data_IF_657557940140
#
_entry.id   IF_657557940140
#
_cell.length_a   1.000
_cell.length_b   1.000
_cell.length_c   1.000
_cell.angle_alpha   90.00
_cell.angle_beta   90.00
_cell.angle_gamma   90.00
#
_symmetry.space_group_name_H-M   'P 1'
#
loop_
_entity.id
_entity.type
_entity.pdbx_description
1 polymer ?
#
# COMPACT_ATOMS: atom_id res chain seq x y z
N UNK A 1 -6.01 -11.60 -27.83
CA UNK A 1 -5.47 -12.39 -26.63
C UNK A 1 -6.70 -11.84 -25.30
N UNK A 2 -6.86 -12.94 -25.13
CA UNK A 2 -7.75 -12.90 -23.50
C UNK A 2 -6.86 -13.65 -22.27
N UNK A 3 -7.43 -13.08 -20.90
CA UNK A 3 -7.18 -13.77 -19.89
C UNK A 3 -8.96 -14.30 -20.01
N UNK A 4 -8.72 -15.46 -19.15
CA UNK A 4 -10.45 -16.42 -19.21
C UNK A 4 -10.69 -16.40 -20.55
N UNK A 5 -12.00 -15.25 -19.95
CA UNK A 5 -12.81 -14.96 -21.54
C UNK A 5 -12.50 -13.48 -21.55
N UNK A 6 -12.16 -12.93 -20.70
CA UNK A 6 -12.02 -11.05 -21.22
C UNK A 6 -11.04 -10.80 -22.10
N UNK A 7 -11.57 -9.98 -22.85
CA UNK A 7 -10.39 -9.41 -24.40
C UNK A 7 -8.85 -8.33 -23.12
N UNK A 8 -7.68 -8.97 -23.11
CA UNK A 8 -6.66 -8.07 -23.02
C UNK A 8 -6.51 -6.63 -23.75
N UNK A 9 -6.64 -7.44 -25.28
CA UNK A 9 -6.44 -6.89 -26.21
C UNK A 9 -6.70 -7.32 -27.61
N UNK A 10 -6.62 -6.75 -28.63
CA UNK A 10 -6.45 -7.04 -30.36
C UNK A 10 -5.60 -6.45 -31.46
N UNK A 11 -5.35 -6.89 -31.63
CA UNK A 11 -4.51 -6.56 -33.01
C UNK A 11 -5.01 -7.02 -34.35
N UNK A 12 -4.90 -5.92 -35.69
CA UNK A 12 -5.28 -6.33 -36.82
C UNK A 12 -3.89 -6.84 -37.08
N UNK A 13 -3.63 -7.89 -38.00
CA UNK A 13 -2.68 -8.46 -39.20
C UNK A 13 -2.98 -8.06 -40.48
N UNK A 14 -2.04 -7.65 -41.37
CA UNK A 14 -2.44 -7.34 -43.02
C UNK A 14 -1.93 -9.13 -43.32
N UNK A 15 -2.17 -9.12 -44.35
CA UNK A 15 -1.91 -10.55 -45.12
C UNK A 15 -0.49 -11.03 -45.13
N UNK A 16 -0.83 -12.26 -44.25
CA UNK A 16 0.59 -13.26 -44.01
C UNK A 16 0.95 -13.90 -45.21
N UNK A 17 1.95 -14.28 -45.69
CA UNK A 17 2.30 -14.79 -47.00
C UNK A 17 2.44 -16.49 -46.31
N UNK A 18 1.97 -17.71 -47.32
CA UNK A 18 1.91 -18.56 -46.89
C UNK A 18 3.16 -18.86 -46.58
N UNK A 19 2.86 -19.98 -45.70
CA UNK A 19 3.50 -21.09 -44.88
C UNK A 19 4.74 -19.55 -43.29
N UNK A 20 3.90 -18.84 -43.56
CA UNK A 20 4.93 -17.47 -42.67
C UNK A 20 4.43 -17.34 -41.31
N UNK A 21 4.79 -17.05 -40.63
CA UNK A 21 4.52 -16.40 -38.89
C UNK A 21 4.71 -14.58 -38.50
N UNK A 22 4.01 -14.35 -37.91
CA UNK A 22 4.60 -13.15 -37.07
C UNK A 22 4.15 -13.02 -35.88
N UNK A 23 5.41 -12.61 -35.12
CA UNK A 23 5.46 -12.62 -33.61
C UNK A 23 4.62 -11.07 -33.52
N UNK A 24 3.60 -11.62 -32.36
CA UNK A 24 3.02 -9.96 -31.66
C UNK A 24 2.67 -10.10 -30.47
N UNK A 25 3.43 -9.23 -29.97
CA UNK A 25 3.13 -9.04 -28.43
C UNK A 25 1.91 -8.24 -27.51
N UNK A 26 1.36 -8.14 -26.43
CA UNK A 26 0.41 -7.87 -25.99
C UNK A 26 0.59 -7.51 -24.45
N UNK A 27 0.54 -6.63 -24.12
CA UNK A 27 0.59 -6.35 -22.62
C UNK A 27 -0.78 -6.35 -22.29
N UNK A 28 -1.00 -7.21 -20.79
CA UNK A 28 -2.28 -7.12 -20.37
C UNK A 28 -1.62 -6.08 -18.74
N UNK A 29 -2.53 -5.27 -19.11
CA UNK A 29 -2.82 -4.11 -17.68
C UNK A 29 -3.51 -5.21 -15.94
N UNK A 30 -2.71 -5.50 -15.48
CA UNK A 30 -3.38 -6.44 -14.10
C UNK A 30 -4.24 -5.25 -13.31
N UNK A 31 -4.26 -3.88 -13.71
CA UNK A 31 -4.33 -3.06 -12.35
C UNK A 31 -5.62 -3.05 -12.00
N UNK A 32 -6.23 -3.62 -10.71
CA UNK A 32 -7.65 -4.21 -10.19
C UNK A 32 -7.83 -5.57 -10.62
N UNK A 33 -7.07 -6.11 -11.60
CA UNK A 33 -7.50 -7.85 -11.21
C UNK A 33 -6.91 -8.39 -10.01
N UNK A 34 -7.91 -8.70 -9.26
CA UNK A 34 -7.74 -9.81 -8.04
C UNK A 34 -6.85 -10.64 -7.98
N UNK A 35 -6.05 -11.01 -6.87
CA UNK A 35 -4.79 -12.43 -6.88
C UNK A 35 -5.70 -13.71 -7.54
N UNK A 36 -5.36 -14.33 -8.18
CA UNK A 36 -5.72 -15.70 -8.52
C UNK A 36 -5.06 -16.46 -9.68
N UNK A 37 -5.81 -17.43 -10.11
CA UNK A 37 -4.83 -18.27 -11.15
C UNK A 37 -6.10 -17.71 -12.41
N UNK A 38 -4.99 -17.11 -13.57
CA UNK A 38 -5.81 -16.94 -15.10
C UNK A 38 -5.44 -17.36 -16.02
N UNK A 39 -6.18 -17.78 -16.97
CA UNK A 39 -5.52 -18.25 -18.02
C UNK A 39 -5.59 -17.78 -19.11
N UNK A 40 -4.36 -17.60 -19.92
CA UNK A 40 -4.20 -16.57 -20.96
C UNK A 40 -4.41 -17.35 -22.43
N UNK A 41 -5.53 -17.50 -23.19
CA UNK A 41 -5.85 -17.47 -24.33
C UNK A 41 -5.06 -16.68 -25.83
N UNK A 42 -5.38 -17.01 -26.77
CA UNK A 42 -5.66 -16.07 -28.01
C UNK A 42 -5.88 -16.66 -29.10
N UNK A 43 -6.91 -15.92 -29.80
CA UNK A 43 -7.65 -16.29 -31.33
C UNK A 43 -7.22 -15.55 -31.84
N UNK A 44 -7.24 -16.12 -33.50
CA UNK A 44 -6.93 -15.51 -34.63
C UNK A 44 -8.44 -15.51 -34.94
N UNK A 45 -8.99 -14.44 -35.78
CA UNK A 45 -10.79 -14.30 -36.50
C UNK A 45 -10.14 -14.93 -37.62
N UNK A 46 -11.93 -15.93 -38.12
CA UNK A 46 -11.63 -16.64 -39.53
C UNK A 46 -11.14 -15.76 -40.45
N UNK A 47 -11.25 -15.56 -41.63
CA UNK A 47 -10.67 -15.24 -42.93
C UNK A 47 -12.13 -16.20 -44.11
N UNK A 48 -12.05 -14.95 -45.04
CA UNK A 48 -12.95 -15.50 -46.18
C UNK A 48 -12.18 -17.09 -46.41
N UNK A 49 -13.45 -17.60 -46.55
CA UNK A 49 -13.38 -19.36 -47.22
C UNK A 49 -12.36 -19.85 -46.54
N UNK A 50 -12.03 -20.04 -44.81
CA UNK A 50 -11.81 -20.75 -44.54
C UNK A 50 -12.81 -21.26 -43.75
N UNK A 51 -12.61 -22.80 -44.05
CA UNK A 51 -13.27 -24.11 -43.69
C UNK A 51 -12.68 -24.45 -42.25
N UNK A 52 -11.63 -24.48 -42.07
CA UNK A 52 -10.84 -25.33 -40.43
C UNK A 52 -10.88 -24.07 -39.38
N UNK A 53 -11.23 -23.72 -38.63
CA UNK A 53 -11.35 -22.39 -37.57
C UNK A 53 -10.87 -22.87 -36.05
N UNK A 54 -10.86 -24.26 -35.83
CA UNK A 54 -11.01 -24.73 -34.77
C UNK A 54 -9.61 -24.58 -34.38
N UNK A 55 -8.55 -24.56 -35.37
CA UNK A 55 -7.13 -23.98 -34.30
C UNK A 55 -6.34 -23.10 -34.69
N UNK A 56 -7.88 -21.58 -34.52
CA UNK A 56 -7.06 -20.58 -34.77
C UNK A 56 -7.22 -20.12 -33.42
N UNK A 57 -7.30 -21.13 -32.03
CA UNK A 57 -7.60 -20.96 -31.01
C UNK A 57 -6.40 -21.46 -30.20
N UNK A 58 -5.58 -20.81 -29.36
CA UNK A 58 -4.53 -21.44 -28.38
C UNK A 58 -4.57 -21.33 -26.87
N UNK A 59 -4.34 -21.86 -26.19
CA UNK A 59 -4.47 -21.54 -24.87
C UNK A 59 -3.10 -22.38 -24.24
N UNK A 60 -2.59 -20.95 -23.91
CA UNK A 60 -0.77 -21.14 -23.31
C UNK A 60 -1.13 -21.74 -22.16
N UNK A 61 -1.36 -21.15 -20.47
CA UNK A 61 -1.00 -21.87 -19.73
C UNK A 61 -1.68 -20.71 -18.50
N UNK A 62 -1.79 -20.74 -17.12
CA UNK A 62 -1.73 -20.31 -15.96
C UNK A 62 -1.29 -19.37 -15.48
N UNK A 63 -1.21 -17.86 -15.67
CA UNK A 63 -0.83 -16.89 -14.80
C UNK A 63 -1.18 -16.91 -13.50
N UNK A 64 -0.03 -16.32 -12.54
CA UNK A 64 -0.51 -16.65 -11.02
C UNK A 64 -0.73 -14.70 -10.96
N UNK A 65 -1.56 -14.21 -10.34
CA UNK A 65 -1.62 -13.18 -10.11
C UNK A 65 -1.51 -13.42 -8.21
N UNK A 66 -0.14 -12.75 -7.62
CA UNK A 66 0.21 -12.55 -6.25
C UNK A 66 -0.67 -11.64 -5.34
N UNK A 67 -1.26 -11.77 -4.15
CA UNK A 67 -1.37 -10.36 -3.22
C UNK A 67 -0.25 -9.67 -2.93
N UNK A 68 -0.19 -8.58 -3.31
CA UNK A 68 0.79 -7.61 -2.47
C UNK A 68 0.67 -8.24 -0.56
N UNK A 69 1.88 -8.13 -1.01
CA UNK A 69 2.46 -8.85 0.36
C UNK A 69 2.25 -7.32 1.63
N UNK A 70 1.01 -7.64 2.68
CA UNK A 70 0.72 -7.22 3.46
C UNK A 70 1.95 -6.67 4.75
N UNK A 71 2.62 -5.64 4.97
CA UNK A 71 4.07 -5.28 5.53
C UNK A 71 3.65 -3.91 6.84
N UNK A 72 3.18 -4.69 8.11
CA UNK A 72 2.78 -3.82 9.48
C UNK A 72 4.10 -3.43 10.14
N UNK A 73 3.92 -1.69 9.93
CA UNK A 73 5.31 -1.35 10.39
C UNK A 73 4.74 0.01 10.56
N UNK A 74 4.51 0.62 12.09
CA UNK A 74 4.29 1.69 12.40
C UNK A 74 5.71 2.53 13.43
N UNK A 75 6.04 3.73 13.22
CA UNK A 75 7.35 4.15 13.77
C UNK A 75 6.60 5.77 14.62
N UNK A 76 7.80 5.98 15.76
CA UNK A 76 7.38 6.95 15.82
C UNK A 76 8.92 7.93 15.33
N UNK A 77 8.46 8.63 14.38
CA UNK A 77 10.17 9.57 13.44
C UNK A 77 10.59 10.55 14.58
N UNK A 78 9.44 11.43 15.23
CA UNK A 78 10.10 12.80 15.84
C UNK A 78 9.19 12.59 17.22
N UNK A 79 9.65 13.43 18.35
CA UNK A 79 9.11 13.52 19.57
C UNK A 79 9.96 15.08 20.09
N UNK A 80 9.18 16.34 20.43
CA UNK A 80 9.66 17.43 20.67
C UNK A 80 8.71 18.15 21.24
N UNK A 81 9.35 18.79 22.57
CA UNK A 81 8.49 19.34 24.29
C UNK A 81 9.06 20.70 24.39
N UNK A 82 7.89 21.47 24.51
CA UNK A 82 8.48 22.76 24.20
C UNK A 82 6.87 23.79 24.99
N UNK A 83 7.75 24.69 26.21
CA UNK A 83 8.83 25.00 26.11
C UNK A 83 9.79 24.45 27.41
N UNK A 84 11.16 24.12 27.00
CA UNK A 84 12.13 23.46 28.20
C UNK A 84 11.97 23.57 29.37
N UNK A 85 12.19 25.20 29.77
CA UNK A 85 11.77 25.73 31.61
C UNK A 85 10.21 26.16 31.53
N UNK A 86 9.64 25.09 32.75
CA UNK A 86 8.44 25.66 33.02
C UNK A 86 7.86 25.79 34.20
N UNK A 87 7.82 26.97 34.72
CA UNK A 87 7.47 27.26 36.08
C UNK A 87 5.96 26.18 36.41
N UNK A 88 6.13 25.81 37.79
CA UNK A 88 4.83 25.10 38.44
C UNK A 88 3.67 25.76 37.84
N UNK A 89 2.67 25.05 37.65
CA UNK A 89 1.29 24.65 37.10
C UNK A 89 0.93 25.49 35.60
N UNK A 90 2.40 25.64 34.83
CA UNK A 90 2.43 25.56 33.52
C UNK A 90 2.48 24.54 32.41
N UNK A 91 2.07 24.67 31.52
CA UNK A 91 1.71 23.75 30.61
C UNK A 91 3.24 23.35 29.55
N UNK A 92 3.40 22.15 29.57
CA UNK A 92 4.09 21.58 27.80
C UNK A 92 3.33 21.26 27.09
N UNK A 93 3.45 21.82 25.72
CA UNK A 93 3.00 21.05 24.79
C UNK A 93 4.26 20.58 24.43
N UNK A 94 3.60 19.00 24.08
CA UNK A 94 4.56 17.81 23.44
C UNK A 94 4.18 17.45 22.04
N UNK A 95 4.78 17.47 20.94
CA UNK A 95 4.99 17.27 19.38
C UNK A 95 4.97 16.13 19.40
N UNK A 96 4.26 14.86 18.81
CA UNK A 96 4.95 13.53 18.29
C UNK A 96 4.46 13.39 16.96
N UNK A 97 5.51 12.90 15.87
CA UNK A 97 5.38 12.44 14.67
C UNK A 97 5.29 10.70 14.80
N UNK A 98 4.37 10.17 14.18
CA UNK A 98 4.47 8.53 14.01
C UNK A 98 3.81 8.31 12.12
N UNK A 99 4.47 7.75 12.08
CA UNK A 99 4.63 7.05 10.31
C UNK A 99 4.30 5.72 10.31
N UNK A 100 3.46 5.50 9.35
CA UNK A 100 3.09 3.95 8.80
C UNK A 100 3.90 3.56 7.37
N UNK A 101 5.08 3.11 7.61
CA UNK A 101 6.09 2.22 6.78
C UNK A 101 5.61 1.53 5.80
N UNK A 102 4.57 1.05 6.72
CA UNK A 102 3.67 -0.60 5.87
C UNK A 102 3.16 -0.50 4.76
N UNK A 103 2.13 -1.54 3.53
CA UNK A 103 1.67 -1.44 2.72
C UNK A 103 0.22 -1.47 3.24
N UNK A 104 -0.47 -1.19 4.44
CA UNK A 104 -1.81 -1.72 4.35
C UNK A 104 -2.31 -0.56 5.73
N UNK A 105 -3.20 0.45 5.87
CA UNK A 105 -3.37 1.35 7.08
C UNK A 105 -3.68 0.59 8.56
N UNK A 106 -2.75 1.59 8.92
CA UNK A 106 -2.57 1.07 10.67
C UNK A 106 -3.80 1.62 11.50
N UNK A 107 -4.45 1.44 12.51
CA UNK A 107 -5.06 1.74 13.58
C UNK A 107 -3.82 1.31 15.09
N UNK A 108 -3.45 1.74 15.44
CA UNK A 108 -2.51 2.10 17.33
C UNK A 108 -2.66 2.95 17.78
N UNK A 109 -2.33 2.64 19.07
CA UNK A 109 -2.21 3.70 20.12
C UNK A 109 -1.18 4.30 20.59
N UNK A 110 -0.72 5.79 20.43
CA UNK A 110 0.89 6.27 20.86
C UNK A 110 0.24 7.15 22.49
N UNK A 111 1.59 6.15 23.48
CA UNK A 111 1.83 6.61 24.49
C UNK A 111 2.87 7.44 24.79
N UNK A 112 2.28 8.61 25.45
CA UNK A 112 3.60 9.42 26.08
C UNK A 112 3.99 9.24 28.08
N UNK A 113 5.08 9.43 27.31
CA UNK A 113 5.43 9.42 28.80
C UNK A 113 6.28 10.62 29.24
N UNK A 114 6.25 11.42 30.71
CA UNK A 114 7.74 11.85 31.54
C UNK A 114 8.40 10.80 31.64
N UNK A 115 9.90 10.54 31.99
CA UNK A 115 10.13 9.19 32.20
C UNK A 115 9.89 7.75 32.14
N UNK A 116 9.17 7.34 33.12
CA UNK A 116 8.22 6.41 33.00
C UNK A 116 6.53 6.57 33.43
N UNK A 117 6.01 7.79 34.02
CA UNK A 117 5.06 7.72 34.56
C UNK A 117 4.06 8.41 32.74
N UNK A 118 3.01 7.60 32.47
CA UNK A 118 1.65 8.19 31.23
C UNK A 118 1.39 9.65 31.36
N UNK A 119 1.26 10.27 30.57
CA UNK A 119 0.65 11.40 30.45
C UNK A 119 -0.47 11.43 29.56
N UNK A 120 -0.20 10.70 28.63
CA UNK A 120 -1.75 10.53 27.70
C UNK A 120 -1.09 9.21 26.61
N UNK A 121 -2.28 8.77 26.65
CA UNK A 121 -2.71 7.75 25.41
C UNK A 121 -3.65 8.34 24.07
N UNK A 122 -3.14 7.94 23.46
CA UNK A 122 -3.81 8.99 21.69
C UNK A 122 -3.87 8.04 20.61
N UNK A 123 -5.25 8.04 20.63
CA UNK A 123 -5.56 6.81 19.04
C UNK A 123 -5.12 7.15 18.06
N UNK A 124 -4.70 6.84 17.36
CA UNK A 124 -4.50 6.49 15.68
C UNK A 124 -5.50 5.89 15.07
N UNK A 125 -6.39 6.57 14.32
CA UNK A 125 -7.25 5.38 13.48
C UNK A 125 -6.69 5.68 11.94
N UNK A 126 -6.45 3.95 11.31
CA UNK A 126 -6.57 4.04 9.99
C UNK A 126 -5.66 5.44 8.89
N UNK A 127 -4.01 4.83 9.64
CA UNK A 127 -3.51 6.02 9.62
C UNK A 127 -2.66 5.26 7.69
N UNK A 128 -3.02 6.25 6.77
CA UNK A 128 -2.42 5.07 4.84
C UNK A 128 -1.12 5.14 5.29
N UNK A 129 -0.45 3.88 4.57
CA UNK A 129 0.59 3.27 3.95
C UNK A 129 1.52 4.58 3.82
N UNK A 130 2.73 4.53 3.69
CA UNK A 130 3.58 5.25 3.65
C UNK A 130 3.24 6.93 4.02
N UNK A 131 2.51 7.03 4.94
CA UNK A 131 2.47 8.45 5.46
C UNK A 131 2.74 8.95 6.71
N UNK A 132 2.70 9.91 7.05
CA UNK A 132 2.72 10.42 8.47
C UNK A 132 1.69 11.21 8.91
N UNK A 133 1.61 11.42 10.64
CA UNK A 133 0.82 12.33 11.56
C UNK A 133 1.07 12.98 12.02
N UNK A 134 1.27 14.12 12.65
CA UNK A 134 1.49 15.01 13.58
C UNK A 134 0.47 14.57 14.57
N UNK A 135 0.74 14.86 15.98
CA UNK A 135 -0.29 14.17 16.90
C UNK A 135 0.57 15.67 18.39
N UNK A 136 -0.29 16.52 18.78
CA UNK A 136 -0.32 17.60 19.93
C UNK A 136 -1.04 17.35 20.98
N UNK A 137 -0.39 17.37 22.30
CA UNK A 137 -0.75 17.03 23.72
C UNK A 137 0.28 18.18 24.44
N UNK A 138 -0.89 18.28 25.45
CA UNK A 138 -0.62 19.53 26.18
C UNK A 138 -0.38 18.74 27.98
N UNK A 139 0.87 18.67 28.33
CA UNK A 139 0.83 17.90 29.33
C UNK A 139 1.03 19.15 30.71
N UNK A 140 -0.13 18.56 31.74
CA UNK A 140 -0.17 19.70 33.02
C UNK A 140 1.20 19.22 33.95
N UNK A 141 1.63 20.48 34.39
CA UNK A 141 3.28 20.20 35.35
C UNK A 141 2.71 20.07 36.92
N UNK A 142 1.76 20.95 37.22
CA UNK A 142 0.83 21.04 38.19
C UNK A 142 0.49 20.72 39.53
N UNK A 143 1.33 18.72 39.74
CA UNK A 143 1.69 18.41 40.72
C UNK A 143 3.07 17.65 40.60
N UNK A 144 4.14 17.94 39.49
CA UNK A 144 5.14 17.41 39.40
C UNK A 144 6.23 18.08 40.08
N UNK A 145 7.06 17.40 40.94
CA UNK A 145 8.04 17.47 41.63
C UNK A 145 9.23 18.71 40.47
N UNK A 146 10.03 19.61 41.62
CA UNK A 146 11.21 20.23 40.37
C UNK A 146 12.34 19.06 40.16
N UNK A 147 12.73 19.39 38.78
CA UNK A 147 13.75 18.32 38.45
C UNK A 147 13.70 18.67 36.64
N UNK A 148 14.71 17.87 36.37
CA UNK A 148 14.78 17.61 34.75
C UNK A 148 14.31 15.82 34.60
N UNK A 149 13.49 16.19 33.65
CA UNK A 149 12.42 14.77 33.06
C UNK A 149 12.24 14.69 31.76
N UNK A 150 12.57 13.42 31.19
CA UNK A 150 12.71 13.19 29.55
C UNK A 150 11.45 12.70 29.17
N UNK A 151 10.99 13.08 28.08
CA UNK A 151 9.90 12.65 27.35
C UNK A 151 9.93 11.29 26.27
N UNK A 152 9.26 10.73 26.16
CA UNK A 152 9.38 9.60 25.75
C UNK A 152 8.23 9.16 24.65
N UNK A 153 7.90 8.67 23.81
CA UNK A 153 6.90 8.40 22.85
C UNK A 153 6.97 7.02 22.31
N UNK A 154 5.84 6.11 22.40
CA UNK A 154 5.64 5.08 21.69
C UNK A 154 4.42 4.64 21.06
#
# INVERSE_FOLDING_TARGET
VYYNNHVVSSKFVPLLPPLTGKEITFEWNTSGVSPGNYIISASAGPVEDEIEIDDNVFIDGIITILPVPIFCDVTVTWVHAEPTDVTSEEKVQIEVKVANLGTSPQSFNVLIYYDDVLIAAQQVFELAPCSEKKLVIQWNTTCVREGTYTIKAY
#
